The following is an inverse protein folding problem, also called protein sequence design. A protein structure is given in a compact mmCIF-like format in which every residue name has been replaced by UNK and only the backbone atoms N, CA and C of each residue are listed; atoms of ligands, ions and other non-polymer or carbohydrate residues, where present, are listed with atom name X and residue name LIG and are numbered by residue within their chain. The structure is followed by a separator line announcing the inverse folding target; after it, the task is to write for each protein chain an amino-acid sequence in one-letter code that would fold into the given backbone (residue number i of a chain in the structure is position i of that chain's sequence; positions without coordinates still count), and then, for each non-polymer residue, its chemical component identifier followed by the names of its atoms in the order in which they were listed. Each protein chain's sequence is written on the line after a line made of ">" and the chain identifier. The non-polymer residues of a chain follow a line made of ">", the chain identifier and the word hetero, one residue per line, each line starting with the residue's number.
data_IF_504743430627
#
_entry.id   IF_504743430627
#
_cell.length_a   1.000
_cell.length_b   1.000
_cell.length_c   1.000
_cell.angle_alpha   90.00
_cell.angle_beta   90.00
_cell.angle_gamma   90.00
#
_symmetry.space_group_name_H-M   'P 1'
#
loop_
_entity.id
_entity.type
_entity.pdbx_description
1 polymer ?
#
# COMPACT_ATOMS: atom_id res chain seq x y z
N UNK A 1 29.62 -9.15 -3.18
CA UNK A 1 28.63 -10.26 -3.18
C UNK A 1 28.22 -10.42 -1.76
N UNK A 2 29.27 -10.88 -0.90
CA UNK A 2 29.12 -10.69 0.42
C UNK A 2 28.06 -10.09 1.18
N UNK A 3 28.58 -8.92 1.12
CA UNK A 3 27.45 -7.63 1.87
C UNK A 3 26.68 -7.52 1.19
N UNK A 4 26.15 -7.78 -0.35
CA UNK A 4 24.49 -8.15 -0.69
C UNK A 4 24.13 -9.41 0.13
N UNK A 5 24.45 -10.36 0.33
CA UNK A 5 24.46 -11.36 0.97
C UNK A 5 24.10 -11.25 2.44
N UNK A 6 24.61 -10.13 2.88
CA UNK A 6 24.96 -10.15 4.58
C UNK A 6 23.70 -8.82 4.69
N UNK A 7 23.49 -7.77 3.54
CA UNK A 7 21.89 -6.98 3.39
C UNK A 7 21.09 -7.61 3.20
N UNK A 8 20.93 -8.54 2.25
CA UNK A 8 19.47 -9.66 2.48
C UNK A 8 19.39 -10.59 3.54
N UNK A 9 20.55 -10.69 3.84
CA UNK A 9 19.78 -12.04 5.12
C UNK A 9 19.73 -11.14 6.37
N UNK A 10 20.72 -9.91 6.72
CA UNK A 10 20.53 -9.05 8.47
C UNK A 10 19.19 -8.09 8.07
N UNK A 11 19.17 -7.52 7.20
CA UNK A 11 18.47 -6.39 7.09
C UNK A 11 17.39 -6.58 6.06
N UNK A 12 17.09 -7.46 5.58
CA UNK A 12 15.36 -7.79 4.85
C UNK A 12 15.06 -8.85 5.21
N UNK A 13 16.09 -10.51 5.76
CA UNK A 13 15.18 -11.71 6.13
C UNK A 13 15.00 -11.53 7.50
N UNK A 14 15.78 -10.76 8.11
CA UNK A 14 15.89 -10.62 9.95
C UNK A 14 15.23 -9.48 10.01
N UNK A 15 14.62 -8.36 9.27
CA UNK A 15 13.75 -6.85 9.61
C UNK A 15 12.24 -7.58 9.35
N UNK A 16 12.19 -8.51 7.85
CA UNK A 16 10.96 -8.92 7.59
C UNK A 16 10.13 -9.84 8.60
N UNK A 17 10.86 -10.96 8.97
CA UNK A 17 10.50 -11.70 10.11
C UNK A 17 10.35 -11.29 11.39
N UNK A 18 11.09 -10.36 12.07
CA UNK A 18 10.71 -9.40 13.24
C UNK A 18 9.24 -8.21 12.90
N UNK A 19 8.81 -8.39 12.08
CA UNK A 19 7.91 -7.39 11.69
C UNK A 19 6.52 -8.12 11.45
N UNK A 20 6.49 -9.08 10.39
CA UNK A 20 5.63 -10.58 9.94
C UNK A 20 5.21 -10.95 11.47
N UNK A 21 6.16 -11.53 11.47
CA UNK A 21 5.90 -12.19 13.50
C UNK A 21 4.91 -11.71 13.77
N UNK A 22 5.50 -10.27 14.56
CA UNK A 22 4.92 -8.77 15.70
C UNK A 22 3.27 -8.70 14.73
N UNK A 23 3.25 -8.42 13.55
CA UNK A 23 2.27 -7.71 13.07
C UNK A 23 0.81 -9.05 12.58
N UNK A 24 1.62 -10.28 12.46
CA UNK A 24 0.36 -11.46 12.18
C UNK A 24 0.10 -11.75 13.79
N UNK A 25 0.23 -11.81 14.43
CA UNK A 25 0.58 -12.37 16.24
C UNK A 25 -0.65 -11.11 16.44
N UNK A 26 -0.67 -9.59 16.46
CA UNK A 26 -1.48 -8.89 16.78
C UNK A 26 -2.53 -9.24 16.22
N UNK A 27 -2.58 -8.86 14.95
CA UNK A 27 -3.82 -9.27 13.87
C UNK A 27 -4.75 -10.56 14.37
N UNK A 28 -3.86 -11.85 15.02
CA UNK A 28 -4.55 -12.85 14.80
C UNK A 28 -4.86 -12.52 16.28
N UNK A 29 -4.24 -12.38 17.21
CA UNK A 29 -5.04 -12.21 18.42
C UNK A 29 -5.97 -10.90 18.79
N UNK A 30 -6.16 -10.10 17.44
CA UNK A 30 -7.26 -9.17 17.55
C UNK A 30 -8.49 -10.07 17.12
N UNK A 31 -8.48 -11.45 16.16
CA UNK A 31 -9.38 -11.58 15.42
C UNK A 31 -10.91 -12.04 16.30
N UNK A 32 -10.76 -12.45 17.27
CA UNK A 32 -11.86 -12.63 18.01
C UNK A 32 -12.49 -11.86 18.98
N UNK A 33 -11.58 -10.55 19.01
CA UNK A 33 -12.48 -9.19 19.35
C UNK A 33 -13.23 -8.41 18.19
N UNK A 34 -12.65 -8.63 16.75
CA UNK A 34 -13.27 -7.92 15.79
C UNK A 34 -14.48 -8.92 15.72
N UNK A 35 -14.40 -10.70 15.58
CA UNK A 35 -15.77 -10.75 15.72
C UNK A 35 -16.52 -10.46 16.33
N UNK A 36 -16.04 -10.83 18.03
CA UNK A 36 -17.19 -10.49 18.63
C UNK A 36 -18.02 -8.41 18.73
N UNK A 37 -17.31 -7.84 17.57
CA UNK A 37 -17.68 -6.51 17.45
C UNK A 37 -18.55 -6.74 16.12
N UNK A 38 -18.50 -7.70 15.43
CA UNK A 38 -19.58 -7.53 14.14
C UNK A 38 -20.96 -8.23 14.99
N UNK A 39 -20.51 -9.48 15.87
CA UNK A 39 -21.80 -10.01 16.50
C UNK A 39 -22.85 -9.10 17.64
N UNK A 40 -21.70 -7.93 18.58
CA UNK A 40 -22.49 -6.50 19.08
C UNK A 40 -23.24 -5.96 17.88
N UNK A 41 -22.85 -5.48 16.52
CA UNK A 41 -22.85 -4.99 15.86
C UNK A 41 -24.77 -5.44 15.26
N UNK A 42 -24.55 -6.37 15.30
CA UNK A 42 -25.58 -7.54 14.34
C UNK A 42 -26.68 -7.60 15.38
N UNK A 43 -25.90 -7.82 16.60
CA UNK A 43 -27.52 -8.24 17.80
C UNK A 43 -27.78 -6.63 18.15
N UNK A 44 -27.57 -5.51 17.99
CA UNK A 44 -27.88 -3.90 18.05
C UNK A 44 -28.58 -3.55 17.20
N UNK A 45 -28.61 -3.99 15.48
CA UNK A 45 -29.40 -3.80 14.70
C UNK A 45 -28.56 -2.91 13.96
N UNK A 46 -27.55 -2.14 14.19
CA UNK A 46 -26.35 -1.53 13.24
C UNK A 46 -26.26 -1.91 12.26
N UNK A 47 -26.21 -3.49 12.02
CA UNK A 47 -25.78 -4.34 10.90
C UNK A 47 -26.38 -5.15 10.16
N UNK A 48 -26.94 -5.59 8.97
CA UNK A 48 -27.64 -6.29 8.59
C UNK A 48 -27.11 -7.72 8.41
N UNK A 49 -27.98 -8.83 7.98
CA UNK A 49 -27.13 -10.78 8.30
C UNK A 49 -26.21 -10.43 6.64
N UNK A 50 -26.79 -9.91 5.85
CA UNK A 50 -25.53 -9.91 4.50
C UNK A 50 -24.28 -8.90 4.50
N UNK A 51 -24.51 -7.97 5.59
CA UNK A 51 -23.28 -6.81 5.97
C UNK A 51 -22.37 -7.81 6.85
N UNK A 52 -22.89 -8.32 7.97
CA UNK A 52 -22.18 -9.17 9.16
C UNK A 52 -21.30 -10.47 8.12
N UNK A 53 -22.05 -11.17 7.41
CA UNK A 53 -21.56 -11.59 6.31
C UNK A 53 -20.58 -11.71 5.79
N UNK A 54 -20.48 -10.12 5.14
CA UNK A 54 -19.47 -9.15 4.11
C UNK A 54 -18.23 -9.24 5.13
N UNK A 55 -18.72 -8.80 5.97
CA UNK A 55 -17.58 -8.16 7.30
C UNK A 55 -16.85 -9.03 8.20
N UNK A 56 -17.38 -10.31 8.22
CA UNK A 56 -16.55 -11.77 8.99
C UNK A 56 -15.80 -12.02 7.46
N UNK A 57 -16.21 -12.33 6.28
CA UNK A 57 -15.46 -12.41 5.25
C UNK A 57 -14.15 -11.79 5.13
N UNK A 58 -14.10 -10.69 5.23
CA UNK A 58 -13.13 -9.51 5.17
C UNK A 58 -12.01 -9.61 6.42
N UNK A 59 -12.89 -9.95 7.54
CA UNK A 59 -11.98 -10.31 8.98
C UNK A 59 -11.36 -11.59 8.65
N UNK A 60 -11.80 -12.58 8.04
CA UNK A 60 -11.05 -13.88 7.66
C UNK A 60 -9.86 -13.92 6.46
N UNK A 61 -10.22 -13.14 5.54
CA UNK A 61 -9.37 -12.62 4.62
C UNK A 61 -7.59 -11.83 5.14
N UNK A 62 -8.16 -10.87 5.97
CA UNK A 62 -7.35 -10.76 6.74
C UNK A 62 -6.21 -11.42 7.58
N UNK A 63 -6.84 -12.04 8.32
CA UNK A 63 -6.43 -13.25 8.67
C UNK A 63 -5.13 -14.18 8.33
N UNK A 64 -6.24 -14.92 6.96
CA UNK A 64 -5.57 -15.45 6.24
C UNK A 64 -4.26 -15.08 5.33
N UNK A 65 -4.73 -13.72 5.00
CA UNK A 65 -3.51 -13.14 4.57
C UNK A 65 -2.12 -12.99 5.27
N UNK A 66 -2.32 -12.59 6.93
CA UNK A 66 -1.34 -12.52 7.90
C UNK A 66 -0.79 -13.85 8.02
N UNK A 67 -1.29 -15.00 8.05
CA UNK A 67 -1.07 -16.40 8.32
C UNK A 67 0.09 -16.41 7.09
N UNK A 68 -0.44 -16.15 5.94
CA UNK A 68 0.40 -16.56 4.46
C UNK A 68 1.61 -15.79 4.63
N UNK A 69 1.47 -14.34 4.91
CA UNK A 69 2.44 -13.54 5.22
C UNK A 69 4.01 -14.34 5.88
N UNK A 70 3.07 -14.99 7.17
CA UNK A 70 4.40 -15.45 8.30
C UNK A 70 5.07 -16.65 7.38
N UNK A 71 4.42 -17.46 6.91
CA UNK A 71 4.83 -18.72 5.91
C UNK A 71 5.56 -18.26 4.75
N UNK A 72 5.51 -17.00 3.70
CA UNK A 72 5.85 -16.36 2.91
C UNK A 72 7.68 -15.85 3.55
N UNK A 73 7.80 -15.12 4.91
CA UNK A 73 8.53 -14.78 5.45
C UNK A 73 9.22 -15.93 6.00
N UNK A 74 9.22 -17.20 6.44
CA UNK A 74 9.78 -18.32 6.66
C UNK A 74 10.12 -18.93 5.38
N UNK A 75 9.86 -18.44 3.94
CA UNK A 75 10.40 -18.94 3.04
C UNK A 75 11.45 -17.91 2.11
N UNK A 76 11.40 -17.02 2.36
CA UNK A 76 12.72 -16.09 2.27
C UNK A 76 13.68 -16.37 3.15
N UNK A 77 13.54 -16.54 4.28
CA UNK A 77 14.75 -17.10 4.82
C UNK A 77 15.17 -18.24 4.88
N UNK A 78 14.95 -19.57 4.51
CA UNK A 78 14.92 -20.60 3.64
C UNK A 78 16.20 -20.40 2.54
N UNK A 79 15.21 -19.60 1.58
CA UNK A 79 16.21 -19.03 -0.08
C UNK A 79 17.97 -18.24 0.19
N UNK A 80 17.81 -17.68 1.20
CA UNK A 80 19.12 -16.75 2.03
C UNK A 80 19.37 -17.81 2.51
N UNK A 81 19.60 -18.88 3.23
CA UNK A 81 20.29 -19.76 3.95
C UNK A 81 20.82 -20.77 2.78
N UNK A 82 19.70 -21.30 2.03
CA UNK A 82 19.95 -22.04 0.67
C UNK A 82 21.34 -21.39 -0.35
N UNK A 83 20.64 -20.00 -0.49
CA UNK A 83 21.75 -19.31 -1.46
C UNK A 83 23.69 -19.34 -0.90
N UNK A 84 23.43 -19.31 1.24
CA UNK A 84 24.35 -19.00 1.19
C UNK A 84 25.00 -20.62 1.20
N UNK A 85 24.85 -21.61 1.49
CA UNK A 85 25.11 -23.21 1.37
C UNK A 85 25.56 -23.39 -0.21
N UNK A 86 24.87 -22.77 -1.19
CA UNK A 86 25.32 -22.88 -2.93
C UNK A 86 26.62 -22.68 -2.96
N UNK A 87 26.96 -21.10 -2.41
CA UNK A 87 28.00 -20.32 -2.26
C UNK A 87 29.25 -20.84 -1.82
N UNK A 88 29.07 -21.49 -1.01
CA UNK A 88 29.90 -22.57 -0.13
C UNK A 88 30.64 -23.34 -0.80
N UNK A 89 29.51 -24.59 -1.07
CA UNK A 89 29.87 -25.39 -1.84
C UNK A 89 30.12 -25.68 -3.66
N UNK A 90 29.95 -24.73 -3.92
CA UNK A 90 29.98 -24.15 -5.74
C UNK A 90 31.73 -23.14 -5.26
N UNK A 91 32.08 -22.61 -4.30
CA UNK A 91 33.53 -21.84 -4.14
C UNK A 91 34.53 -23.36 -3.57
N UNK A 92 34.12 -24.09 -2.38
CA UNK A 92 35.20 -24.93 -2.26
C UNK A 92 35.24 -26.23 -2.92
N UNK A 93 33.74 -26.85 -3.29
CA UNK A 93 33.74 -27.71 -4.21
C UNK A 93 34.33 -27.20 -5.80
N UNK A 94 33.87 -26.31 -6.22
CA UNK A 94 35.15 -25.95 -7.20
C UNK A 94 36.35 -25.78 -7.47
N UNK A 95 37.11 -25.08 -6.39
CA UNK A 95 38.05 -24.62 -6.07
C UNK A 95 38.92 -26.43 -6.31
N UNK A 96 38.47 -26.77 -5.04
CA UNK A 96 38.86 -28.36 -5.08
C UNK A 96 38.67 -29.11 -6.11
N UNK A 97 37.44 -29.28 -7.11
CA UNK A 97 37.73 -29.68 -8.17
C UNK A 97 38.96 -29.43 -9.40
N UNK A 98 38.94 -27.83 -9.38
CA UNK A 98 39.87 -26.92 -9.84
C UNK A 98 41.32 -27.89 -9.71
N UNK A 99 41.76 -27.67 -8.38
CA UNK A 99 42.87 -28.29 -7.98
C UNK A 99 43.25 -29.66 -8.58
N UNK A 100 42.62 -30.81 -8.42
CA UNK A 100 42.21 -32.17 -8.19
C UNK A 100 42.00 -33.00 -9.36
N UNK A 101 41.00 -32.10 -9.95
CA UNK A 101 40.92 -32.79 -11.81
C UNK A 101 41.38 -32.19 -12.93
N UNK A 102 41.20 -30.85 -12.55
CA UNK A 102 41.67 -30.09 -13.77
C UNK A 102 43.40 -29.86 -13.79
N UNK A 103 44.36 -30.28 -12.86
CA UNK A 103 45.53 -29.96 -12.57
C UNK A 103 45.79 -28.11 -12.18
N UNK A 104 44.67 -27.65 -12.00
CA UNK A 104 45.42 -25.94 -12.06
C UNK A 104 46.06 -25.22 -10.86
N UNK A 105 46.57 -24.93 -11.22
CA UNK A 105 47.48 -24.38 -9.78
C UNK A 105 46.27 -23.62 -8.92
N UNK A 106 46.58 -23.88 -7.55
CA UNK A 106 45.66 -22.92 -6.38
C UNK A 106 45.01 -21.83 -6.44
N UNK A 107 45.88 -20.83 -7.08
CA UNK A 107 45.77 -19.58 -7.80
C UNK A 107 44.47 -19.24 -8.72
N UNK A 108 45.04 -20.16 -9.82
CA UNK A 108 44.42 -20.29 -11.47
C UNK A 108 42.77 -20.47 -10.62
N UNK A 109 42.54 -21.26 -10.00
CA UNK A 109 41.30 -22.10 -9.23
C UNK A 109 40.43 -21.66 -8.97
N UNK A 110 40.75 -20.86 -7.90
CA UNK A 110 40.76 -20.00 -6.97
C UNK A 110 40.05 -18.40 -7.99
N UNK A 111 40.58 -17.89 -9.30
CA UNK A 111 40.16 -17.13 -9.45
C UNK A 111 38.46 -17.29 -10.43
N UNK A 112 39.21 -18.37 -11.29
CA UNK A 112 38.24 -18.42 -11.84
C UNK A 112 36.83 -19.09 -11.45
N UNK A 113 36.91 -20.29 -10.27
CA UNK A 113 35.82 -20.36 -9.69
C UNK A 113 35.04 -19.54 -8.67
N UNK A 114 35.63 -18.70 -7.84
CA UNK A 114 35.52 -17.32 -7.33
C UNK A 114 34.64 -16.65 -8.55
N UNK A 115 34.90 -16.67 -9.62
CA UNK A 115 34.36 -15.52 -10.52
C UNK A 115 33.28 -16.32 -11.06
N UNK A 116 33.17 -17.39 -11.27
CA UNK A 116 31.74 -17.95 -11.38
C UNK A 116 30.87 -18.03 -10.44
N UNK A 117 31.13 -18.25 -9.20
CA UNK A 117 30.32 -18.15 -8.31
C UNK A 117 29.23 -16.84 -8.35
N UNK A 118 30.54 -16.16 -8.09
CA UNK A 118 29.92 -14.94 -8.02
C UNK A 118 28.51 -14.24 -9.12
N UNK A 119 28.83 -14.74 -10.59
CA UNK A 119 28.01 -14.92 -11.88
C UNK A 119 26.55 -15.36 -11.01
N UNK A 120 27.17 -16.77 -10.76
CA UNK A 120 25.85 -17.94 -10.19
C UNK A 120 24.80 -16.91 -9.20
N UNK A 121 25.68 -16.24 -8.41
CA UNK A 121 25.32 -15.81 -6.88
C UNK A 121 24.02 -14.56 -7.69
N UNK A 122 24.95 -13.81 -8.01
CA UNK A 122 23.92 -12.52 -8.61
C UNK A 122 22.62 -12.75 -9.90
N UNK A 123 23.03 -13.89 -10.27
CA UNK A 123 21.73 -14.42 -10.91
C UNK A 123 20.71 -15.12 -10.54
N UNK A 124 20.98 -15.37 -9.14
CA UNK A 124 20.00 -16.49 -8.30
C UNK A 124 19.31 -15.47 -7.51
N UNK A 125 19.85 -14.48 -7.19
CA UNK A 125 19.22 -12.89 -6.95
C UNK A 125 18.13 -12.34 -7.20
N UNK A 126 18.34 -12.81 -8.50
CA UNK A 126 17.00 -11.65 -9.58
C UNK A 126 15.81 -12.58 -9.08
N UNK A 127 15.15 -13.63 -9.26
CA UNK A 127 14.25 -14.15 -8.49
C UNK A 127 13.99 -13.60 -6.82
N UNK A 128 15.02 -13.86 -6.52
CA UNK A 128 14.72 -13.89 -5.06
C UNK A 128 13.82 -12.36 -4.49
N UNK A 129 14.58 -11.17 -4.99
CA UNK A 129 14.68 -9.78 -5.51
C UNK A 129 12.81 -9.31 -5.88
N UNK A 130 12.77 -10.32 -7.09
CA UNK A 130 11.08 -9.78 -7.57
C UNK A 130 10.07 -10.39 -6.70
N UNK A 131 10.56 -11.95 -5.97
CA UNK A 131 9.76 -12.31 -5.01
C UNK A 131 9.27 -11.49 -3.83
N UNK A 132 10.47 -10.77 -3.24
CA UNK A 132 10.30 -9.96 -2.17
C UNK A 132 9.59 -8.58 -2.48
N UNK A 133 9.69 -8.41 -3.58
CA UNK A 133 9.30 -6.83 -3.72
C UNK A 133 8.00 -7.08 -4.42
N UNK A 134 7.29 -8.29 -4.86
CA UNK A 134 5.58 -8.69 -5.16
C UNK A 134 5.13 -9.20 -3.74
N UNK A 135 5.93 -9.92 -3.10
CA UNK A 135 5.29 -9.89 -1.64
C UNK A 135 5.09 -8.76 -0.83
N UNK A 136 5.99 -7.35 -1.03
CA UNK A 136 5.72 -6.28 -0.39
C UNK A 136 4.51 -5.71 -1.21
N UNK A 137 4.50 -5.54 -2.36
CA UNK A 137 3.51 -5.15 -3.10
C UNK A 137 2.17 -5.42 -2.11
N UNK A 138 2.37 -6.49 -2.45
CA UNK A 138 0.78 -7.20 -2.23
C UNK A 138 0.63 -6.93 -0.59
N UNK A 139 1.15 -6.93 0.19
CA UNK A 139 1.43 -6.42 1.90
C UNK A 139 1.08 -5.20 1.84
N UNK A 140 1.11 -4.18 1.20
CA UNK A 140 0.59 -2.93 1.78
C UNK A 140 -0.64 -2.61 0.93
N UNK A 141 -1.17 -3.31 0.39
CA UNK A 141 -2.28 -2.90 -0.63
C UNK A 141 -3.42 -3.66 -0.40
N UNK A 142 -3.41 -4.56 0.59
CA UNK A 142 -4.50 -5.26 1.39
C UNK A 142 -6.20 -4.27 1.75
N UNK A 143 -6.05 -3.02 1.57
CA UNK A 143 -6.96 -2.41 1.93
C UNK A 143 -8.18 -2.00 0.62
N UNK A 144 -7.64 -3.01 -0.36
CA UNK A 144 -8.61 -2.74 -0.93
C UNK A 144 -9.17 -3.86 -2.15
N UNK A 145 -10.48 -3.86 -2.01
CA UNK A 145 -10.98 -4.89 -2.34
C UNK A 145 -11.16 -5.55 -4.02
N UNK A 146 -10.24 -5.19 -4.95
CA UNK A 146 -9.99 -5.16 -6.22
C UNK A 146 -9.23 -5.84 -6.45
N UNK A 147 -9.32 -6.85 -7.98
CA UNK A 147 -8.41 -8.41 -8.36
C UNK A 147 -7.04 -7.52 -8.97
N UNK A 148 -5.98 -7.63 -8.31
CA UNK A 148 -4.57 -7.24 -8.57
C UNK A 148 -4.19 -7.52 -10.23
N UNK A 149 -5.19 -8.97 -10.49
CA UNK A 149 -4.50 -8.70 -12.03
C UNK A 149 -5.64 -7.44 -12.97
N UNK A 150 -6.54 -7.36 -12.25
CA UNK A 150 -7.45 -6.47 -13.16
C UNK A 150 -6.93 -4.45 -13.01
N UNK A 151 -6.81 -4.46 -11.55
CA UNK A 151 -6.35 -3.31 -11.56
C UNK A 151 -4.74 -2.83 -12.22
N UNK A 152 -3.52 -4.08 -12.04
CA UNK A 152 -2.69 -3.64 -12.63
C UNK A 152 -3.02 -3.38 -14.19
N UNK A 153 -3.80 -4.44 -14.46
CA UNK A 153 -4.38 -4.22 -16.17
C UNK A 153 -4.89 -3.01 -16.40
N UNK A 154 -5.64 -2.44 -15.27
CA UNK A 154 -6.26 -1.39 -15.23
C UNK A 154 -5.47 -0.15 -15.36
N UNK A 155 -4.76 -0.16 -14.99
CA UNK A 155 -3.47 1.25 -14.16
C UNK A 155 -2.48 1.10 -15.41
N UNK A 156 -1.41 -0.04 -15.70
CA UNK A 156 -0.56 -0.14 -16.68
C UNK A 156 -0.80 -0.25 -18.48
N UNK A 157 -1.74 -1.30 -18.46
CA UNK A 157 -2.62 -1.15 -19.79
C UNK A 157 -3.25 -0.26 -19.91
N UNK A 158 -3.68 0.88 -19.12
CA UNK A 158 -4.48 1.91 -19.38
C UNK A 158 -4.14 3.37 -19.57
N UNK A 159 -2.59 3.84 -19.35
CA UNK A 159 -1.77 4.71 -19.34
C UNK A 159 -0.99 4.89 -21.16
N UNK A 160 -1.62 5.59 -22.00
CA UNK A 160 -1.06 5.11 -23.29
C UNK A 160 0.32 5.85 -23.31
N UNK A 161 1.34 6.82 -22.29
CA UNK A 161 1.69 7.82 -21.83
C UNK A 161 2.78 6.45 -21.62
N UNK A 162 2.55 5.46 -21.16
CA UNK A 162 3.58 4.17 -20.26
C UNK A 162 4.20 3.13 -21.61
N UNK A 163 3.10 2.76 -22.22
CA UNK A 163 2.60 2.35 -23.08
C UNK A 163 4.21 2.82 -24.46
N UNK A 164 3.79 4.26 -24.41
CA UNK A 164 4.62 4.72 -25.65
C UNK A 164 6.14 5.04 -24.99
N UNK A 165 6.17 5.57 -24.01
CA UNK A 165 7.84 4.94 -23.28
C UNK A 165 8.48 3.61 -23.33
N UNK A 166 7.38 2.80 -23.22
CA UNK A 166 8.05 1.33 -23.02
C UNK A 166 8.47 1.14 -24.77
N UNK A 167 7.66 1.41 -25.35
CA UNK A 167 7.70 1.25 -27.39
C UNK A 167 9.05 1.97 -27.23
N UNK A 168 9.08 3.10 -27.31
CA UNK A 168 10.53 4.28 -27.20
C UNK A 168 11.83 3.16 -26.99
N UNK A 169 11.93 2.66 -25.37
CA UNK A 169 12.69 2.15 -25.04
C UNK A 169 13.38 0.87 -25.63
N UNK A 170 12.21 0.05 -26.15
CA UNK A 170 12.29 -1.33 -26.58
C UNK A 170 12.91 -1.14 -28.14
N UNK A 171 12.30 -0.03 -28.63
CA UNK A 171 13.17 0.51 -30.23
C UNK A 171 14.54 0.88 -30.12
N UNK A 172 15.23 1.74 -29.27
CA UNK A 172 16.30 1.96 -28.91
C UNK A 172 17.34 0.71 -28.89
N UNK A 173 16.34 -0.28 -27.48
CA UNK A 173 17.48 -1.61 -27.56
C UNK A 173 17.26 -2.31 -28.67
N UNK A 174 16.76 -2.36 -29.74
CA UNK A 174 16.37 -2.68 -30.98
C UNK A 174 17.45 -1.97 -31.95
N UNK A 175 18.10 -1.05 -31.65
CA UNK A 175 19.22 -0.44 -33.15
C UNK A 175 20.23 -0.61 -32.41
N UNK A 176 20.56 -0.65 -31.09
CA UNK A 176 22.37 -0.94 -30.04
C UNK A 176 22.62 -2.43 -30.90
N UNK A 177 24.02 -2.80 -31.41
CA UNK A 177 24.41 -3.56 -32.19
C UNK A 177 25.05 -4.65 -30.81
N UNK A 178 24.67 -5.49 -31.17
CA UNK A 178 24.99 -7.13 -30.16
C UNK A 178 23.81 -7.43 -29.59
N UNK A 179 22.71 -7.06 -29.75
CA UNK A 179 21.42 -7.61 -29.31
C UNK A 179 20.60 -8.24 -30.45
N UNK A 180 19.32 -9.05 -30.12
CA UNK A 180 18.92 -10.00 -31.40
C UNK A 180 17.91 -8.83 -31.69
N UNK A 181 17.91 -7.88 -32.69
CA UNK A 181 17.47 -7.04 -33.59
C UNK A 181 15.84 -7.51 -33.31
N UNK A 182 15.50 -8.48 -34.35
CA UNK A 182 14.22 -8.95 -34.41
C UNK A 182 12.88 -9.31 -33.59
N UNK A 183 13.70 -10.21 -32.19
CA UNK A 183 12.44 -9.70 -31.12
C UNK A 183 12.02 -8.45 -31.28
N UNK A 184 12.82 -7.74 -30.36
CA UNK A 184 13.25 -6.33 -29.85
C UNK A 184 12.49 -5.52 -31.17
N UNK A 185 12.04 -5.71 -32.18
CA UNK A 185 11.32 -4.82 -33.17
C UNK A 185 10.22 -5.26 -33.26
N UNK A 186 9.94 -6.60 -33.33
CA UNK A 186 8.67 -7.62 -32.93
C UNK A 186 7.84 -6.68 -31.93
N UNK A 187 8.40 -6.35 -30.29
CA UNK A 187 7.80 -6.57 -29.24
C UNK A 187 7.36 -5.25 -29.35
N UNK A 188 8.73 -3.81 -29.62
CA UNK A 188 8.02 -2.82 -30.36
C UNK A 188 7.06 -2.08 -30.93
N UNK A 189 6.72 -2.51 -32.28
CA UNK A 189 5.51 -2.94 -32.76
C UNK A 189 4.36 -3.08 -32.35
N UNK A 190 4.20 -4.54 -31.86
CA UNK A 190 3.45 -4.96 -31.00
C UNK A 190 2.68 -3.89 -29.59
N UNK A 191 3.64 -3.28 -29.11
CA UNK A 191 3.40 -2.40 -28.02
C UNK A 191 2.97 -0.92 -28.45
N UNK A 192 4.01 -0.58 -29.76
CA UNK A 192 3.37 0.67 -30.39
C UNK A 192 1.75 0.58 -30.69
N UNK A 193 1.65 -0.69 -30.95
CA UNK A 193 0.40 -1.18 -31.76
C UNK A 193 -0.98 -0.63 -30.35
N UNK A 194 -0.63 -1.58 -29.71
CA UNK A 194 -1.23 -1.31 -28.35
C UNK A 194 -1.77 0.26 -27.68
N UNK A 195 -0.51 0.64 -27.33
CA UNK A 195 -0.32 2.02 -27.34
C UNK A 195 -1.44 3.56 -28.19
N UNK A 196 -1.55 2.73 -29.41
CA UNK A 196 -2.15 3.95 -30.34
C UNK A 196 -3.89 3.33 -30.37
N UNK A 197 -3.68 1.84 -30.50
CA UNK A 197 -5.55 1.38 -30.38
C UNK A 197 -5.85 2.25 -29.29
N UNK A 198 -5.23 2.13 -28.24
CA UNK A 198 -6.26 2.54 -26.99
C UNK A 198 -5.97 3.63 -26.73
N UNK A 199 -4.76 4.60 -27.65
CA UNK A 199 -5.29 6.12 -27.07
C UNK A 199 -6.32 6.54 -28.40
N UNK A 200 -6.55 5.55 -28.89
CA UNK A 200 -8.03 6.00 -29.84
C UNK A 200 -9.38 5.74 -28.92
N UNK A 201 -9.48 5.30 -27.73
CA UNK A 201 -10.78 5.24 -27.11
C UNK A 201 -11.04 6.40 -26.44
N UNK A 202 -12.08 6.62 -26.32
CA UNK A 202 -12.40 8.55 -26.06
C UNK A 202 -12.54 7.97 -24.33
N UNK A 203 -11.36 8.88 -24.15
CA UNK A 203 -10.50 9.23 -22.73
C UNK A 203 -11.92 9.63 -21.83
N UNK A 204 -12.15 9.14 -20.65
CA UNK A 204 -12.81 8.86 -19.42
C UNK A 204 -11.44 9.64 -18.59
N UNK A 205 -10.27 8.91 -18.61
CA UNK A 205 -9.02 9.48 -17.81
C UNK A 205 -7.99 10.59 -18.10
N UNK A 206 -8.76 11.60 -18.72
CA UNK A 206 -8.48 13.14 -18.13
C UNK A 206 -8.51 13.47 -17.09
N UNK A 207 -9.34 13.14 -15.99
CA UNK A 207 -9.50 13.82 -14.84
C UNK A 207 -8.95 13.02 -14.02
N UNK A 208 -8.19 12.59 -13.91
CA UNK A 208 -7.74 10.80 -13.30
C UNK A 208 -5.74 11.77 -13.29
N UNK A 209 -5.23 11.78 -14.31
CA UNK A 209 -4.55 12.73 -14.35
C UNK A 209 -4.03 14.19 -13.95
N UNK A 210 -5.20 15.09 -14.12
CA UNK A 210 -4.79 16.18 -13.71
C UNK A 210 -5.72 15.77 -11.87
N UNK A 211 -6.17 14.91 -11.58
CA UNK A 211 -5.93 14.50 -10.01
C UNK A 211 -4.87 13.89 -9.29
N UNK A 212 -4.59 13.98 -10.00
CA UNK A 212 -2.78 13.13 -9.20
C UNK A 212 -1.71 14.24 -9.57
N UNK A 213 -1.46 15.32 -10.71
CA UNK A 213 -0.95 16.40 -10.56
C UNK A 213 -1.21 17.30 -9.27
N UNK A 214 -2.91 17.02 -8.95
CA UNK A 214 -3.12 18.28 -7.97
C UNK A 214 -3.00 17.46 -6.82
N UNK A 215 -3.27 16.53 -6.70
CA UNK A 215 -2.65 15.36 -5.31
C UNK A 215 -1.48 15.82 -4.64
N UNK A 216 -0.24 15.24 -6.52
CA UNK A 216 1.19 15.81 -6.10
C UNK A 216 1.61 16.90 -5.21
N UNK A 217 1.15 18.15 -5.98
CA UNK A 217 0.40 19.24 -5.69
C UNK A 217 0.28 19.70 -4.02
N UNK A 218 -0.61 18.87 -3.56
CA UNK A 218 -1.45 19.14 -2.25
C UNK A 218 -0.65 18.46 -1.36
N UNK A 219 0.12 17.41 -1.67
CA UNK A 219 0.96 16.65 -0.87
C UNK A 219 2.65 17.70 -0.87
N UNK A 220 2.85 18.11 -1.67
CA UNK A 220 3.94 18.49 -1.47
C UNK A 220 4.28 20.03 -1.15
N UNK A 221 2.85 20.94 -1.40
CA UNK A 221 2.21 22.09 -0.44
C UNK A 221 2.06 21.93 1.18
N UNK A 222 1.58 20.81 1.54
CA UNK A 222 1.14 20.64 2.58
C UNK A 222 2.46 19.76 3.99
N UNK A 223 3.70 20.25 3.58
CA UNK A 223 4.60 19.54 4.16
C UNK A 223 4.86 21.28 5.26
N UNK A 224 4.57 22.28 4.96
CA UNK A 224 4.38 23.48 5.64
C UNK A 224 2.96 23.90 6.02
N UNK A 225 2.48 23.33 6.49
CA UNK A 225 1.03 23.61 7.60
C UNK A 225 1.67 23.21 8.58
N UNK A 226 2.39 23.81 9.55
CA UNK A 226 2.71 23.85 11.04
C UNK A 226 1.68 23.30 11.48
N UNK A 227 1.25 22.54 12.21
CA UNK A 227 0.25 22.00 13.25
C UNK A 227 0.21 23.72 14.29
N UNK A 228 -0.37 24.57 13.66
CA UNK A 228 -0.20 25.40 14.87
C UNK A 228 -1.65 25.69 15.70
N UNK A 229 -1.66 26.22 17.18
CA UNK A 229 -2.81 26.14 18.04
C UNK A 229 -4.01 26.41 17.46
N UNK A 230 -3.99 27.35 16.67
CA UNK A 230 -5.04 27.80 15.77
C UNK A 230 -5.53 26.10 14.56
N UNK A 231 -5.13 25.27 14.58
CA UNK A 231 -5.82 24.14 13.72
C UNK A 231 -6.89 22.93 14.61
N UNK A 232 -6.48 22.93 16.01
CA UNK A 232 -7.20 22.54 17.02
C UNK A 232 -8.53 23.16 16.90
N UNK A 233 -9.65 22.48 15.90
CA UNK A 233 -10.72 22.65 16.12
C UNK A 233 -11.37 22.44 17.47
N UNK A 234 -12.12 23.51 17.97
CA UNK A 234 -12.32 24.19 19.19
C UNK A 234 -13.74 23.11 19.50
N UNK A 235 -13.09 22.20 19.98
CA UNK A 235 -14.53 21.33 20.70
C UNK A 235 -15.97 22.00 21.07
N UNK A 236 -16.96 22.34 19.89
CA UNK A 236 -18.00 21.55 20.76
C UNK A 236 -18.59 21.64 21.67
N UNK A 237 -18.75 21.87 22.72
CA UNK A 237 -19.35 20.48 23.46
C UNK A 237 -20.81 20.69 23.28
N UNK A 238 -21.52 21.65 22.69
CA UNK A 238 -23.07 21.53 22.49
C UNK A 238 -23.17 21.89 20.93
N UNK A 239 -24.19 21.41 20.28
CA UNK A 239 -24.23 22.15 18.83
C UNK A 239 -25.71 21.67 18.50
N UNK A 240 -26.40 22.45 18.34
CA UNK A 240 -28.13 22.69 17.95
C UNK A 240 -27.91 22.58 15.74
N UNK A 241 -28.19 21.47 15.32
CA UNK A 241 -28.24 21.78 13.80
C UNK A 241 -30.06 21.72 13.55
N UNK A 242 -30.09 22.76 12.48
CA UNK A 242 -31.52 23.24 12.20
C UNK A 242 -31.76 23.21 10.97
N UNK A 243 -32.87 22.26 10.35
CA UNK A 243 -33.37 22.22 9.56
C UNK A 243 -34.09 23.42 8.76
N UNK A 244 -34.05 23.30 7.11
CA UNK A 244 -34.39 24.44 6.31
C UNK A 244 -35.24 25.24 7.13
N UNK A 245 -36.29 24.59 7.16
CA UNK A 245 -37.72 25.07 7.54
C UNK A 245 -37.91 25.90 9.03
N UNK A 246 -36.67 25.75 10.18
CA UNK A 246 -36.93 25.97 11.00
C UNK A 246 -35.38 27.74 11.28
N UNK A 247 -35.21 27.62 10.27
CA UNK A 247 -34.30 28.65 10.12
C UNK A 247 -34.82 30.16 10.51
N UNK A 248 -36.10 29.68 9.97
CA UNK A 248 -36.48 31.10 10.44
C UNK A 248 -36.87 31.83 11.26
N UNK A 249 -36.53 30.55 12.59
CA UNK A 249 -36.73 30.98 14.10
C UNK A 249 -35.24 31.67 14.68
N UNK A 250 -34.25 31.77 13.79
CA UNK A 250 -33.34 32.11 14.14
C UNK A 250 -32.79 33.60 13.70
N UNK A 251 -33.95 33.87 12.73
CA UNK A 251 -34.30 35.15 11.84
C UNK A 251 -33.74 36.62 12.93
N UNK A 252 -33.09 37.77 12.72
CA UNK A 252 -32.82 38.77 13.44
C UNK A 252 -33.90 39.80 13.11
N UNK A 253 -34.49 39.44 11.36
CA UNK A 253 -35.76 40.19 11.43
C UNK A 253 -36.60 39.94 11.96
N UNK A 254 -37.08 38.67 13.02
CA UNK A 254 -38.28 38.39 13.08
C UNK A 254 -37.95 38.51 15.03
N UNK A 255 -37.37 38.84 15.89
CA UNK A 255 -37.04 38.80 16.76
C UNK A 255 -36.00 37.96 17.58
N UNK A 256 -35.53 36.66 16.68
CA UNK A 256 -34.48 35.80 17.50
C UNK A 256 -35.03 35.02 18.09
N UNK A 257 -36.16 34.44 17.96
CA UNK A 257 -37.35 33.61 19.42
C UNK A 257 -36.70 32.58 19.63
N UNK A 258 -35.85 31.63 19.04
CA UNK A 258 -35.04 30.23 19.43
C UNK A 258 -33.54 30.86 20.00
N UNK A 259 -33.12 31.69 19.67
CA UNK A 259 -31.96 32.09 20.65
C UNK A 259 -32.08 32.92 21.93
N UNK A 260 -33.03 33.69 22.36
CA UNK A 260 -33.62 33.96 23.25
C UNK A 260 -34.13 32.69 23.92
N UNK A 261 -34.92 31.73 23.98
CA UNK A 261 -35.34 30.60 24.34
C UNK A 261 -34.02 29.75 24.81
N UNK A 262 -33.15 29.47 23.93
CA UNK A 262 -31.89 28.66 24.19
C UNK A 262 -31.29 29.50 25.69
N UNK A 263 -31.22 31.06 25.97
CA UNK A 263 -30.71 31.61 26.18
C UNK A 263 -31.06 31.21 28.00
N UNK A 264 -32.50 31.44 28.21
CA UNK A 264 -33.41 31.16 28.94
C UNK A 264 -32.98 29.80 29.65
N UNK A 265 -33.54 28.79 28.79
CA UNK A 265 -33.21 27.27 28.84
C UNK A 265 -31.66 27.34 29.54
N UNK A 266 -30.52 27.90 29.13
CA UNK A 266 -29.52 27.81 29.74
C UNK A 266 -28.98 28.29 31.02
N UNK A 267 -29.84 29.44 31.68
CA UNK A 267 -30.00 30.23 32.75
C UNK A 267 -30.37 29.09 33.57
N UNK A 268 -31.67 28.83 33.54
CA UNK A 268 -32.67 27.87 34.07
C UNK A 268 -31.94 26.32 34.47
N UNK A 269 -31.12 25.83 33.51
CA UNK A 269 -30.47 24.46 34.07
C UNK A 269 -29.28 25.49 34.92
N UNK A 270 -28.44 25.94 34.67
CA UNK A 270 -26.95 26.24 35.01
C UNK A 270 -27.45 26.63 36.78
N UNK A 271 -28.64 27.17 36.81
CA UNK A 271 -29.13 27.62 38.19
C UNK A 271 -29.46 26.51 38.93
N UNK A 272 -30.22 25.43 38.42
CA UNK A 272 -30.85 24.17 39.02
C UNK A 272 -29.52 23.17 39.09
N UNK A 273 -29.07 23.02 38.36
CA UNK A 273 -27.76 22.05 38.86
C UNK A 273 -26.12 22.64 38.98
N UNK A 274 -25.49 24.04 39.33
CA UNK A 274 -24.90 24.84 39.84
C UNK A 274 -24.00 24.68 39.05
N UNK A 275 -23.69 24.68 37.52
CA UNK A 275 -22.96 24.30 36.88
C UNK A 275 -23.54 25.20 35.76
N UNK A 276 -22.20 26.44 35.08
CA UNK A 276 -22.46 27.18 34.09
C UNK A 276 -22.37 26.36 32.83
N UNK A 277 -23.31 25.96 32.15
CA UNK A 277 -23.45 25.33 30.62
C UNK A 277 -22.57 26.19 29.67
N UNK A 278 -22.27 25.63 28.97
CA UNK A 278 -21.38 26.27 27.75
C UNK A 278 -22.45 27.38 26.65
N UNK A 279 -21.87 27.85 25.75
CA UNK A 279 -22.46 28.37 24.46
C UNK A 279 -23.28 27.25 23.87
N UNK A 280 -24.21 27.40 23.30
CA UNK A 280 -24.99 26.44 22.55
C UNK A 280 -24.69 27.68 20.80
N UNK A 281 -23.88 26.76 19.89
CA UNK A 281 -24.00 27.36 18.58
C UNK A 281 -24.95 26.53 17.56
N UNK A 282 -25.94 27.40 16.97
CA UNK A 282 -26.36 26.82 16.23
C UNK A 282 -26.05 27.17 14.77
N UNK A 283 -26.51 25.73 14.09
CA UNK A 283 -25.75 25.63 12.53
C UNK A 283 -26.65 25.19 11.94
N UNK A 284 -26.68 26.03 10.93
CA UNK A 284 -28.05 25.20 9.76
C UNK A 284 -27.49 24.33 8.87
N UNK A 285 -28.48 23.04 8.77
CA UNK A 285 -27.85 22.07 8.03
C UNK A 285 -28.82 22.09 6.71
N UNK A 286 -27.73 22.27 5.87
CA UNK A 286 -28.49 22.48 4.12
C UNK A 286 -28.63 21.39 3.83
N UNK A 287 -28.96 20.65 3.18
CA UNK A 287 -29.49 19.16 2.65
C UNK A 287 -28.01 19.41 1.43
N UNK A 288 -27.82 18.25 1.03
CA UNK A 288 -26.74 17.56 0.21
C UNK A 288 -28.00 17.86 -1.26
#
# INVERSE_FOLDING_TARGET
>A
MLTLFTINFIVVTKGAERISEVSARFTLDAMPGKQMAIDADLNAGLINQAQAQARRKDVAGEADFYGAMDGASKFVRGDAIAGMMILAINLIGGVCIGIFKYDLSAEAAFQQYVLMTIGDGLVAQIPSLLLSTAAAIIVTRVSDSGDIATDVRSQLLASPSVLYTATSIMFVLAVVPGMPHFPFLIFSALLGFTAWRMSKRPKVAETEEKNLETLTKTIAETTEQQVSWETIPLIEPISLSLGYKLVSLVDKSKGNPLTQRIRGVRQVISDTNGVLLPEIRIREKLPP
#
